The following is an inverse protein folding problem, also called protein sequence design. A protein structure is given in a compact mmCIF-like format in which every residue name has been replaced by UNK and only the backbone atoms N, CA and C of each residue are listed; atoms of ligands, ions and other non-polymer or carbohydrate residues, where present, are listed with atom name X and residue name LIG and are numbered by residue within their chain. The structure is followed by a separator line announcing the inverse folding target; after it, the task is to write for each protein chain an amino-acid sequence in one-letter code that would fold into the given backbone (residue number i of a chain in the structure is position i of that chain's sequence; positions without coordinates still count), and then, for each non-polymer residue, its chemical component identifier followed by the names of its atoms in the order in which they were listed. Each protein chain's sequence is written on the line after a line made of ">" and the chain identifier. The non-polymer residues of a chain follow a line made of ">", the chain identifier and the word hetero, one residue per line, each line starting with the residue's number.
data_IF_203575190408
#
_entry.id   IF_203575190408
#
_cell.length_a   1.000
_cell.length_b   1.000
_cell.length_c   1.000
_cell.angle_alpha   90.00
_cell.angle_beta   90.00
_cell.angle_gamma   90.00
#
_symmetry.space_group_name_H-M   'P 1'
#
loop_
_entity.id
_entity.type
_entity.pdbx_description
1 polymer ?
#
# COMPACT_ATOMS: atom_id res chain seq x y z
N UNK A 1 31.11 -41.11 3.41
CA UNK A 1 30.01 -42.10 2.61
C UNK A 1 29.64 -42.76 3.57
N UNK A 2 27.84 -42.78 3.26
CA UNK A 2 26.69 -43.20 1.86
C UNK A 2 26.23 -41.69 2.23
N UNK A 3 25.41 -42.25 0.66
CA UNK A 3 24.70 -41.22 -0.26
C UNK A 3 23.13 -41.30 0.54
N UNK A 4 22.49 -40.27 0.23
CA UNK A 4 21.41 -40.39 0.91
C UNK A 4 20.62 -39.80 -0.47
N UNK A 5 19.86 -41.36 -1.14
CA UNK A 5 18.89 -41.33 -2.02
C UNK A 5 17.91 -40.61 -2.30
N UNK A 6 16.83 -39.07 -2.62
CA UNK A 6 15.93 -38.73 -2.56
C UNK A 6 14.78 -39.42 -3.52
N UNK A 7 13.59 -39.72 -3.00
CA UNK A 7 12.53 -40.49 -4.29
C UNK A 7 11.68 -39.47 -4.93
N UNK A 8 11.58 -39.29 -6.21
CA UNK A 8 10.95 -39.09 -7.15
C UNK A 8 9.40 -39.05 -6.85
N UNK A 9 8.44 -38.11 -6.64
CA UNK A 9 6.85 -38.47 -6.81
C UNK A 9 6.69 -37.81 -7.97
N UNK A 10 5.69 -38.04 -8.88
CA UNK A 10 4.70 -38.92 -9.78
C UNK A 10 4.22 -37.72 -10.17
N UNK A 11 4.31 -37.75 -11.71
CA UNK A 11 3.07 -37.14 -12.75
C UNK A 11 2.13 -38.02 -12.39
N UNK A 12 0.77 -36.81 -12.12
CA UNK A 12 -0.11 -38.15 -12.63
C UNK A 12 -1.18 -37.36 -13.89
N UNK A 13 -1.08 -38.19 -14.79
CA UNK A 13 -1.62 -37.97 -16.20
C UNK A 13 -3.22 -37.75 -15.99
N UNK A 14 -3.97 -37.60 -16.43
CA UNK A 14 -5.27 -37.40 -16.24
C UNK A 14 -5.97 -37.37 -18.10
N UNK A 15 -5.80 -38.80 -18.57
CA UNK A 15 -6.64 -38.99 -19.57
C UNK A 15 -8.04 -39.24 -19.70
N UNK A 16 -8.97 -38.72 -20.59
CA UNK A 16 -10.11 -38.87 -20.49
C UNK A 16 -10.74 -38.27 -21.68
N UNK A 17 -10.88 -38.96 -22.73
CA UNK A 17 -12.14 -39.66 -23.40
C UNK A 17 -12.89 -38.58 -24.99
N UNK A 18 -11.90 -38.74 -25.80
CA UNK A 18 -12.66 -38.03 -27.05
C UNK A 18 -13.37 -39.58 -27.20
N UNK A 19 -14.79 -38.78 -27.25
CA UNK A 19 -15.78 -39.93 -28.31
C UNK A 19 -16.70 -38.61 -28.64
N UNK A 20 -16.91 -38.92 -30.27
CA UNK A 20 -17.48 -38.59 -31.43
C UNK A 20 -19.03 -38.01 -31.26
N UNK A 21 -19.67 -37.97 -32.43
CA UNK A 21 -20.45 -37.38 -32.94
C UNK A 21 -22.18 -37.38 -32.41
N UNK A 22 -22.75 -36.21 -33.03
CA UNK A 22 -24.04 -36.20 -33.89
C UNK A 22 -24.05 -34.56 -34.40
N UNK A 23 -24.48 -34.62 -35.36
CA UNK A 23 -25.32 -33.34 -35.76
C UNK A 23 -26.37 -32.84 -35.53
N UNK A 24 -26.62 -31.84 -35.31
CA UNK A 24 -28.13 -31.08 -35.31
C UNK A 24 -28.28 -29.78 -35.17
N UNK A 25 -28.30 -29.13 -36.50
CA UNK A 25 -28.40 -27.92 -36.99
C UNK A 25 -29.36 -27.20 -36.09
N UNK A 26 -29.57 -26.17 -35.15
CA UNK A 26 -31.03 -25.88 -34.42
C UNK A 26 -30.38 -24.36 -34.62
N UNK A 27 -30.64 -23.38 -35.56
CA UNK A 27 -30.72 -22.05 -35.37
C UNK A 27 -31.52 -21.42 -34.51
N UNK A 28 -30.78 -21.14 -33.33
CA UNK A 28 -31.45 -20.12 -32.49
C UNK A 28 -31.38 -18.54 -32.77
N UNK A 29 -32.14 -17.88 -33.22
CA UNK A 29 -31.98 -16.41 -34.01
C UNK A 29 -32.45 -15.98 -32.24
N UNK A 30 -31.61 -15.12 -31.72
CA UNK A 30 -31.26 -14.52 -30.59
C UNK A 30 -31.98 -12.74 -31.06
N UNK A 31 -33.46 -12.31 -30.85
CA UNK A 31 -33.89 -11.21 -31.42
C UNK A 31 -32.88 -10.43 -29.91
N UNK A 32 -31.95 -9.49 -30.18
CA UNK A 32 -31.59 -8.56 -30.19
C UNK A 32 -32.23 -7.40 -29.67
N UNK A 33 -32.68 -6.55 -28.45
CA UNK A 33 -33.30 -4.94 -28.66
C UNK A 33 -32.69 -3.99 -29.21
N UNK A 34 -33.16 -3.58 -29.52
CA UNK A 34 -32.32 -2.03 -30.35
C UNK A 34 -31.43 -1.76 -29.51
N UNK A 35 -30.32 -0.79 -29.73
CA UNK A 35 -29.23 -0.02 -29.19
C UNK A 35 -29.87 1.17 -28.52
N UNK A 36 -30.09 1.32 -26.96
CA UNK A 36 -30.27 2.49 -26.60
C UNK A 36 -28.85 2.15 -25.14
N UNK A 37 -27.49 2.50 -25.75
CA UNK A 37 -26.43 2.69 -25.15
C UNK A 37 -26.15 4.13 -24.30
N UNK A 38 -26.98 4.45 -23.41
CA UNK A 38 -27.17 5.68 -22.43
C UNK A 38 -26.88 5.07 -21.27
N UNK A 39 -25.88 5.53 -20.36
CA UNK A 39 -25.42 4.61 -19.05
C UNK A 39 -26.45 5.41 -18.33
N UNK A 40 -27.15 4.78 -17.64
CA UNK A 40 -28.03 4.89 -16.39
C UNK A 40 -27.00 4.97 -15.19
N UNK A 41 -27.15 6.16 -14.96
CA UNK A 41 -26.71 6.28 -13.24
C UNK A 41 -27.49 6.34 -12.18
N UNK A 42 -27.20 4.72 -11.28
CA UNK A 42 -27.87 4.61 -10.41
C UNK A 42 -26.33 4.79 -9.36
N UNK A 43 -27.04 6.00 -8.24
CA UNK A 43 -26.42 5.96 -7.43
C UNK A 43 -24.89 4.97 -6.62
N UNK A 44 -23.83 5.29 -6.88
CA UNK A 44 -23.27 4.43 -6.36
C UNK A 44 -22.75 2.61 -6.66
N UNK A 45 -23.20 2.22 -7.75
CA UNK A 45 -23.12 0.83 -8.26
C UNK A 45 -22.07 0.96 -9.94
N UNK A 46 -20.86 0.80 -10.58
CA UNK A 46 -20.17 0.75 -11.95
C UNK A 46 -20.79 -0.81 -12.12
N UNK A 47 -21.43 -1.03 -13.01
CA UNK A 47 -21.86 -2.17 -13.46
C UNK A 47 -21.14 -2.24 -14.91
N UNK A 48 -20.22 -3.47 -14.97
CA UNK A 48 -19.30 -3.45 -16.22
C UNK A 48 -20.32 -4.16 -17.12
N UNK A 49 -19.95 -4.17 -18.73
CA UNK A 49 -20.26 -4.73 -19.61
C UNK A 49 -21.02 -6.35 -19.84
N UNK A 50 -20.07 -6.82 -18.18
CA UNK A 50 -20.55 -8.64 -18.02
C UNK A 50 -21.25 -8.67 -16.86
N UNK A 51 -22.34 -7.50 -16.38
CA UNK A 51 -23.55 -7.60 -15.52
C UNK A 51 -22.70 -8.01 -14.30
N UNK A 52 -21.93 -8.32 -14.10
CA UNK A 52 -20.99 -8.61 -12.72
C UNK A 52 -20.64 -7.23 -11.54
N UNK A 53 -21.40 -7.26 -10.73
CA UNK A 53 -21.29 -6.32 -9.70
C UNK A 53 -19.79 -5.86 -9.02
N UNK A 54 -19.12 -5.48 -9.34
CA UNK A 54 -17.58 -4.72 -8.70
C UNK A 54 -18.34 -4.53 -7.27
N UNK A 55 -17.22 -5.45 -6.15
CA UNK A 55 -17.14 -5.39 -4.99
C UNK A 55 -16.50 -3.81 -4.38
N UNK A 56 -17.30 -3.73 -3.37
CA UNK A 56 -17.01 -1.82 -3.01
C UNK A 56 -15.53 -2.22 -2.14
N UNK A 57 -15.01 -1.07 -2.73
CA UNK A 57 -13.78 -0.45 -2.69
C UNK A 57 -13.70 -0.46 -0.64
N UNK A 58 -12.24 -0.80 -0.09
CA UNK A 58 -12.49 -0.32 1.42
C UNK A 58 -12.38 1.23 1.31
N UNK A 59 -13.48 1.55 2.36
CA UNK A 59 -13.68 3.13 2.66
C UNK A 59 -11.90 3.71 3.20
N UNK A 60 -11.49 2.66 4.00
CA UNK A 60 -9.76 3.43 4.08
C UNK A 60 -8.53 2.62 4.27
N UNK A 61 -7.42 3.10 3.28
CA UNK A 61 -6.17 2.43 3.84
C UNK A 61 -5.46 2.72 5.15
N UNK A 62 -5.39 2.74 6.51
CA UNK A 62 -5.12 2.75 7.38
C UNK A 62 -3.28 2.61 7.34
N UNK A 63 -2.49 3.43 7.59
CA UNK A 63 -1.12 2.98 7.66
C UNK A 63 -0.13 3.25 8.78
N UNK A 64 -0.15 2.16 9.57
CA UNK A 64 0.21 1.88 10.81
C UNK A 64 1.96 1.56 11.38
N UNK A 65 2.83 2.49 11.72
CA UNK A 65 4.28 1.89 11.71
C UNK A 65 3.93 1.57 13.26
N UNK A 66 5.18 0.63 13.86
CA UNK A 66 5.36 -0.70 15.15
C UNK A 66 5.36 0.63 16.11
N UNK A 67 4.85 0.31 17.02
CA UNK A 67 5.02 1.52 18.51
C UNK A 67 6.96 1.02 18.93
N UNK A 68 7.18 1.90 20.07
CA UNK A 68 7.96 2.17 20.60
C UNK A 68 9.27 0.69 20.46
N UNK A 69 10.30 0.36 19.55
CA UNK A 69 10.90 -1.05 20.06
C UNK A 69 12.44 -1.04 21.00
N UNK A 70 12.39 -1.69 21.31
CA UNK A 70 14.10 -1.72 21.69
C UNK A 70 15.22 -1.26 21.05
N UNK A 71 15.23 -1.60 19.73
CA UNK A 71 16.00 -0.81 19.22
C UNK A 71 15.87 1.09 18.65
N UNK A 72 14.63 1.57 18.92
CA UNK A 72 14.21 2.87 18.83
C UNK A 72 14.97 3.45 20.22
N UNK A 73 14.90 2.96 21.40
CA UNK A 73 15.77 3.27 22.61
C UNK A 73 17.07 2.92 22.93
N UNK A 74 17.32 1.80 22.46
CA UNK A 74 19.10 1.86 22.03
C UNK A 74 19.64 0.85 21.03
N UNK A 75 19.81 1.31 20.29
CA UNK A 75 20.48 0.97 18.99
C UNK A 75 21.85 -0.44 19.05
N UNK A 76 22.34 -0.15 20.58
CA UNK A 76 23.24 -1.61 20.76
C UNK A 76 22.50 -2.98 20.79
N UNK A 77 20.46 -2.81 20.88
CA UNK A 77 20.03 -3.84 20.59
C UNK A 77 20.18 -4.55 19.79
N UNK A 78 20.33 -3.98 18.30
CA UNK A 78 20.91 -4.48 17.00
C UNK A 78 22.40 -5.48 16.94
N UNK A 79 22.98 -5.47 17.80
CA UNK A 79 24.07 -6.16 17.89
C UNK A 79 24.12 -7.43 18.63
N UNK A 80 22.82 -7.62 19.41
CA UNK A 80 23.04 -8.65 20.21
C UNK A 80 21.57 -9.48 19.53
N UNK A 81 20.98 -8.78 19.13
CA UNK A 81 19.60 -9.44 18.81
C UNK A 81 19.42 -9.06 17.13
N UNK A 82 19.13 -10.48 16.39
CA UNK A 82 18.32 -9.98 14.51
C UNK A 82 17.64 -9.39 14.36
N UNK A 83 17.73 -7.76 13.69
CA UNK A 83 16.24 -7.32 13.50
C UNK A 83 15.55 -7.62 13.24
N UNK A 84 14.57 -8.83 12.72
CA UNK A 84 13.36 -9.19 12.70
C UNK A 84 12.95 -9.71 13.96
N UNK A 85 14.00 -9.99 14.82
CA UNK A 85 13.27 -10.40 16.54
C UNK A 85 13.47 -9.09 17.81
N UNK A 86 13.69 -8.03 17.26
CA UNK A 86 13.39 -6.90 18.19
C UNK A 86 11.81 -7.19 18.85
N UNK A 87 11.79 -6.58 20.14
CA UNK A 87 10.49 -6.72 20.46
C UNK A 87 10.26 -4.90 20.48
N UNK A 88 8.81 -5.13 21.16
CA UNK A 88 8.74 -3.65 21.43
C UNK A 88 8.79 -3.33 23.00
N UNK A 89 8.77 -2.64 23.37
CA UNK A 89 8.99 -1.71 24.98
C UNK A 89 7.45 -1.73 25.54
N UNK A 90 7.91 -2.09 26.70
CA UNK A 90 6.21 -1.70 27.40
C UNK A 90 5.38 -0.76 26.85
N UNK A 91 6.26 0.38 26.66
CA UNK A 91 5.32 1.85 26.02
C UNK A 91 5.06 1.50 24.78
N UNK A 92 5.64 0.38 23.92
CA UNK A 92 5.35 0.54 22.82
C UNK A 92 4.21 0.40 22.52
N UNK A 93 4.29 -1.06 23.38
CA UNK A 93 2.71 -1.48 24.01
C UNK A 93 1.35 -1.07 23.80
N UNK A 94 1.79 -0.11 25.17
CA UNK A 94 0.91 0.73 25.31
C UNK A 94 0.00 2.17 24.07
N UNK A 95 1.31 2.34 23.57
CA UNK A 95 1.31 3.25 22.11
C UNK A 95 0.19 2.91 21.17
N UNK A 96 0.56 1.41 20.89
CA UNK A 96 -0.07 0.35 19.97
C UNK A 96 -1.50 0.08 20.36
N UNK A 97 -1.86 0.11 21.60
CA UNK A 97 -3.41 -0.41 22.22
C UNK A 97 -4.17 1.46 22.16
N UNK A 98 -3.22 2.04 22.50
CA UNK A 98 -3.97 3.43 21.80
C UNK A 98 -4.28 3.92 20.72
N UNK A 99 -3.53 3.55 19.74
CA UNK A 99 -3.58 3.56 17.99
C UNK A 99 -5.08 2.55 17.81
N UNK A 100 -5.29 1.85 18.28
CA UNK A 100 -6.17 0.87 18.01
C UNK A 100 -7.38 1.38 18.67
N UNK A 101 -7.48 1.87 19.98
CA UNK A 101 -8.49 2.23 20.38
C UNK A 101 -9.05 3.71 19.27
N UNK A 102 -8.34 4.91 18.97
CA UNK A 102 -8.01 5.96 18.20
C UNK A 102 -8.88 5.40 16.28
N UNK A 103 -7.88 3.87 16.21
CA UNK A 103 -8.55 3.44 15.01
C UNK A 103 -10.15 3.52 14.84
N UNK A 104 -10.37 2.61 15.81
CA UNK A 104 -12.09 2.32 16.29
C UNK A 104 -12.87 3.60 16.69
N UNK A 105 -12.48 4.40 17.40
CA UNK A 105 -12.99 5.38 17.34
C UNK A 105 -13.61 6.37 15.88
N UNK A 106 -12.72 5.97 15.47
CA UNK A 106 -12.56 6.85 14.00
C UNK A 106 -13.23 6.16 12.73
N UNK A 107 -13.66 5.23 13.25
CA UNK A 107 -14.22 4.19 12.16
C UNK A 107 -15.85 4.24 13.22
N UNK A 108 -16.31 4.01 14.03
CA UNK A 108 -17.49 3.88 14.82
C UNK A 108 -17.92 5.43 14.33
N UNK A 109 -17.40 6.60 14.65
CA UNK A 109 -17.78 7.96 13.91
C UNK A 109 -18.51 7.97 12.91
N UNK A 110 -18.04 7.00 11.89
CA UNK A 110 -18.76 7.34 10.07
C UNK A 110 -20.21 6.51 10.79
N UNK A 111 -21.01 6.32 11.37
CA UNK A 111 -22.24 5.46 12.16
C UNK A 111 -22.81 4.61 11.66
N UNK A 112 -21.82 3.76 10.80
CA UNK A 112 -21.67 2.36 10.07
C UNK A 112 -21.99 1.37 11.33
N UNK A 113 -22.50 0.08 11.46
CA UNK A 113 -22.95 -0.68 12.31
C UNK A 113 -22.32 -1.92 11.47
N UNK A 114 -21.61 -1.77 10.28
CA UNK A 114 -21.53 -3.25 9.59
C UNK A 114 -20.07 -3.43 9.11
N UNK A 115 -19.30 -2.52 9.98
CA UNK A 115 -18.00 -1.67 9.15
C UNK A 115 -17.06 -3.09 9.74
N UNK A 116 -16.23 -2.98 9.10
CA UNK A 116 -14.78 -4.45 9.40
C UNK A 116 -13.70 -4.09 9.10
N UNK A 117 -12.76 -4.51 9.82
CA UNK A 117 -10.86 -4.29 9.56
C UNK A 117 -10.35 -5.82 9.28
N UNK A 118 -9.70 -5.30 7.90
CA UNK A 118 -8.75 -6.40 7.61
C UNK A 118 -7.38 -6.02 7.70
N UNK A 119 -6.24 -7.29 8.09
CA UNK A 119 -5.06 -6.51 8.64
C UNK A 119 -3.91 -7.11 7.91
N UNK A 120 -3.16 -6.36 7.06
CA UNK A 120 -1.74 -6.23 6.23
C UNK A 120 -0.47 -6.07 7.52
N UNK A 121 0.06 -7.13 8.14
CA UNK A 121 0.91 -7.18 9.11
C UNK A 121 2.63 -7.83 8.55
N UNK A 122 3.61 -6.46 8.48
CA UNK A 122 4.92 -7.25 8.06
C UNK A 122 5.34 -8.79 9.31
N UNK A 123 6.31 -9.24 9.33
CA UNK A 123 6.73 -10.36 9.42
C UNK A 123 7.34 -10.15 11.11
N UNK A 124 7.91 -8.88 11.17
CA UNK A 124 8.88 -8.54 12.02
C UNK A 124 8.40 -8.32 13.45
N UNK A 125 8.93 -8.92 14.70
CA UNK A 125 8.92 -9.00 16.34
C UNK A 125 7.20 -8.09 16.65
N UNK A 126 8.32 -6.56 16.60
CA UNK A 126 7.10 -5.71 16.66
C UNK A 126 6.25 -4.85 16.11
N UNK A 127 6.62 -5.50 14.87
CA UNK A 127 4.92 -5.02 14.15
C UNK A 127 3.80 -6.05 15.04
N UNK A 128 4.48 -7.00 14.07
CA UNK A 128 3.56 -8.10 15.04
C UNK A 128 2.68 -8.56 16.65
N UNK A 129 3.61 -7.71 17.82
CA UNK A 129 3.22 -7.09 19.15
C UNK A 129 2.51 -5.59 18.90
N UNK A 130 2.89 -4.96 17.50
CA UNK A 130 1.74 -3.74 17.49
C UNK A 130 0.44 -4.20 17.39
N UNK A 131 0.45 -5.02 16.50
CA UNK A 131 -0.53 -5.79 15.86
C UNK A 131 -1.55 -6.32 17.16
N UNK A 132 -0.52 -7.17 17.76
CA UNK A 132 -1.49 -8.26 18.76
C UNK A 132 -2.01 -6.90 19.72
N UNK A 133 -1.59 -5.68 20.22
CA UNK A 133 -2.08 -4.76 21.19
C UNK A 133 -3.24 -4.11 20.51
N UNK A 134 -2.55 -3.53 19.35
CA UNK A 134 -3.22 -2.91 18.67
C UNK A 134 -5.39 -3.31 18.66
N UNK A 135 -5.12 -4.62 17.89
CA UNK A 135 -6.08 -5.83 18.41
C UNK A 135 -7.14 -5.92 18.85
N UNK A 136 -6.63 -5.66 20.46
CA UNK A 136 -7.64 -5.60 21.61
C UNK A 136 -8.57 -4.44 21.62
N UNK A 137 -8.86 -3.72 21.05
CA UNK A 137 -9.61 -2.58 20.13
C UNK A 137 -10.86 -2.92 19.59
N UNK A 138 -10.46 -4.25 19.10
CA UNK A 138 -11.69 -4.62 18.50
C UNK A 138 -12.18 -6.16 18.31
N UNK A 139 -13.74 -6.28 18.25
CA UNK A 139 -14.40 -7.27 18.88
C UNK A 139 -14.22 -7.87 17.52
N UNK A 140 -13.86 -9.62 17.87
CA UNK A 140 -13.57 -11.02 16.81
C UNK A 140 -14.48 -10.81 15.96
N UNK A 141 -15.74 -10.45 15.77
CA UNK A 141 -16.69 -9.85 14.86
C UNK A 141 -16.50 -9.12 13.81
N UNK A 142 -15.60 -8.25 14.22
CA UNK A 142 -14.84 -7.02 13.34
C UNK A 142 -14.00 -6.90 12.76
N UNK A 143 -12.83 -7.78 12.94
CA UNK A 143 -11.93 -8.28 12.14
C UNK A 143 -12.30 -9.28 11.32
N UNK A 144 -12.43 -9.04 9.76
CA UNK A 144 -12.08 -9.42 8.35
C UNK A 144 -11.57 -10.95 8.53
N UNK A 145 -9.83 -10.34 8.35
CA UNK A 145 -8.62 -11.23 8.27
C UNK A 145 -7.45 -10.44 9.02
N UNK A 146 -6.52 -11.09 8.78
CA UNK A 146 -5.13 -11.20 8.93
C UNK A 146 -4.34 -11.37 8.39
N UNK A 147 -3.84 -10.85 7.22
CA UNK A 147 -2.37 -11.53 6.76
C UNK A 147 -1.24 -10.68 6.57
N UNK A 148 -0.13 -11.90 7.35
CA UNK A 148 1.10 -11.41 7.41
C UNK A 148 1.75 -11.25 5.48
N UNK A 149 2.73 -10.37 5.96
CA UNK A 149 3.12 -9.48 4.67
C UNK A 149 4.82 -9.57 4.18
N UNK A 150 5.56 -10.45 3.61
CA UNK A 150 6.85 -10.26 3.93
C UNK A 150 7.31 -9.18 3.00
N UNK A 151 6.51 -8.63 2.28
CA UNK A 151 7.12 -7.40 1.10
C UNK A 151 6.83 -6.50 2.52
N UNK A 152 5.95 -6.01 3.29
CA UNK A 152 6.06 -5.14 4.21
C UNK A 152 7.26 -4.90 5.12
N UNK A 153 8.51 -5.70 5.37
CA UNK A 153 9.57 -5.60 6.24
C UNK A 153 10.28 -4.35 6.11
N UNK A 154 10.88 -4.27 7.22
CA UNK A 154 11.70 -2.72 7.02
C UNK A 154 12.94 -2.80 6.18
N UNK A 155 13.31 -1.94 5.93
CA UNK A 155 14.65 -1.70 5.03
C UNK A 155 15.80 -2.65 5.55
N UNK A 156 16.14 -3.56 4.91
CA UNK A 156 17.64 -4.11 5.20
C UNK A 156 18.69 -3.37 5.62
N UNK A 157 18.93 -2.64 7.13
CA UNK A 157 20.47 -1.99 6.86
C UNK A 157 21.88 -2.99 7.33
N UNK A 158 21.58 -3.93 6.77
CA UNK A 158 22.77 -4.95 6.41
C UNK A 158 23.17 -5.18 7.95
N UNK A 159 24.60 -5.15 8.37
CA UNK A 159 25.33 -6.33 9.72
C UNK A 159 25.53 -5.23 10.24
N UNK A 160 24.32 -5.15 11.69
CA UNK A 160 24.33 -4.07 12.47
C UNK A 160 26.00 -4.29 13.60
N UNK A 161 26.21 -5.56 13.84
CA UNK A 161 27.24 -5.72 14.87
C UNK A 161 28.59 -4.94 14.78
N UNK A 162 28.79 -4.09 14.40
CA UNK A 162 29.44 -3.10 14.32
C UNK A 162 28.45 -1.53 14.12
N UNK A 163 28.59 -0.85 15.41
CA UNK A 163 28.00 0.37 15.91
C UNK A 163 28.59 1.35 14.84
N UNK A 164 30.00 1.54 15.06
CA UNK A 164 30.76 2.46 14.54
C UNK A 164 30.82 2.78 12.98
N UNK A 165 30.65 1.80 12.29
CA UNK A 165 30.92 1.09 10.99
C UNK A 165 29.84 1.42 10.89
N UNK A 166 28.21 1.18 11.25
CA UNK A 166 26.90 2.01 11.10
C UNK A 166 26.94 3.23 11.27
N UNK A 167 27.24 4.09 12.12
CA UNK A 167 26.88 5.58 12.44
C UNK A 167 27.84 6.03 11.01
N UNK A 168 28.65 5.68 10.04
CA UNK A 168 29.64 5.86 9.46
C UNK A 168 28.56 5.68 7.62
N UNK A 169 27.94 4.69 8.15
CA UNK A 169 27.25 4.31 6.70
C UNK A 169 25.82 4.98 6.91
N UNK A 170 25.14 5.22 7.90
CA UNK A 170 24.04 6.40 8.20
C UNK A 170 24.91 8.06 7.88
N UNK A 171 25.98 8.01 7.81
CA UNK A 171 26.37 9.56 7.42
C UNK A 171 27.00 9.33 5.91
N UNK A 172 26.83 8.44 5.71
CA UNK A 172 27.31 8.69 3.99
C UNK A 172 25.65 8.54 3.25
N UNK A 173 24.79 7.81 3.79
CA UNK A 173 23.43 7.85 3.30
C UNK A 173 22.88 8.80 3.07
N UNK A 174 23.46 10.17 4.15
CA UNK A 174 22.70 11.41 4.60
C UNK A 174 23.65 12.41 3.34
N UNK A 175 24.60 11.90 2.85
CA UNK A 175 25.25 12.59 2.05
C UNK A 175 24.83 12.24 0.68
N UNK A 176 24.47 11.12 0.62
CA UNK A 176 24.08 10.51 -0.71
C UNK A 176 23.03 10.36 -1.47
N UNK A 177 21.89 10.52 -0.31
CA UNK A 177 20.33 10.41 -0.49
C UNK A 177 19.95 9.36 0.10
N UNK A 178 18.89 9.49 0.50
CA UNK A 178 18.23 7.85 1.88
C UNK A 178 17.64 7.23 0.36
N UNK A 179 17.29 7.92 -0.90
CA UNK A 179 16.73 6.56 -1.65
C UNK A 179 17.58 5.60 -2.65
N UNK A 180 18.74 5.86 -2.90
CA UNK A 180 19.52 5.59 -3.63
C UNK A 180 20.25 4.85 -2.81
N UNK A 181 20.73 5.36 -1.88
CA UNK A 181 21.98 4.87 -1.27
C UNK A 181 21.59 3.05 -0.52
N UNK A 182 22.38 2.55 -0.66
CA UNK A 182 22.20 0.82 -0.65
C UNK A 182 23.69 0.83 0.86
N UNK A 183 22.73 0.29 1.73
CA UNK A 183 23.43 -0.62 2.80
C UNK A 183 24.51 -1.62 2.34
N UNK A 184 26.36 -1.78 2.62
CA UNK A 184 26.81 -2.59 3.03
C UNK A 184 26.27 -4.02 3.12
N UNK A 185 25.96 -5.47 2.31
CA UNK A 185 25.02 -6.07 2.97
C UNK A 185 23.54 -6.04 3.13
N UNK A 186 23.30 -4.80 2.57
CA UNK A 186 21.40 -4.58 2.94
C UNK A 186 20.96 -4.15 1.44
N UNK A 187 19.51 -3.52 1.93
CA UNK A 187 18.97 -2.72 0.56
C UNK A 187 19.12 -1.34 0.95
N UNK A 188 18.74 -0.62 -0.54
CA UNK A 188 18.47 0.78 -0.36
C UNK A 188 17.05 1.13 -0.48
N UNK A 189 16.61 2.35 -0.60
CA UNK A 189 15.31 2.36 -0.04
C UNK A 189 14.57 2.30 -1.79
N UNK A 190 15.05 2.07 -3.15
CA UNK A 190 15.11 1.95 -4.28
C UNK A 190 14.88 0.39 -3.86
N UNK A 191 15.65 -0.65 -3.61
CA UNK A 191 15.03 -2.29 -3.58
C UNK A 191 13.45 -2.37 -2.54
N UNK A 192 13.36 -1.51 -1.62
CA UNK A 192 12.44 -1.35 -1.12
C UNK A 192 11.15 -0.89 -1.91
N UNK A 193 11.15 -0.15 -2.99
CA UNK A 193 10.43 0.61 -3.88
C UNK A 193 9.90 -0.67 -4.86
N UNK A 194 10.88 -1.23 -5.23
CA UNK A 194 10.48 -2.64 -5.68
C UNK A 194 9.89 -3.70 -5.69
N UNK A 195 9.95 -3.88 -4.28
CA UNK A 195 9.16 -5.05 -3.45
C UNK A 195 7.67 -4.53 -3.11
N UNK A 196 7.53 -3.13 -2.71
CA UNK A 196 6.21 -2.41 -1.89
C UNK A 196 5.60 -2.42 -3.81
N UNK A 197 6.16 -2.33 -5.12
CA UNK A 197 5.48 -2.07 -6.08
C UNK A 197 4.64 -3.60 -6.58
N UNK A 198 5.48 -4.42 -5.62
CA UNK A 198 4.72 -6.02 -5.72
C UNK A 198 3.40 -5.77 -4.60
N UNK A 199 3.95 -5.40 -3.55
CA UNK A 199 2.75 -5.86 -2.69
C UNK A 199 1.43 -4.90 -2.90
N UNK A 200 1.62 -3.36 -3.73
CA UNK A 200 0.90 -2.49 -4.18
C UNK A 200 0.20 -3.17 -5.23
N UNK A 201 0.28 -4.05 -5.97
CA UNK A 201 -0.30 -4.72 -7.07
C UNK A 201 -1.11 -5.44 -6.51
N UNK A 202 -0.69 -6.60 -5.78
CA UNK A 202 -1.26 -7.65 -4.97
C UNK A 202 -2.33 -6.98 -3.93
N UNK A 203 -2.18 -5.64 -3.54
CA UNK A 203 -3.49 -5.07 -2.59
C UNK A 203 -4.31 -4.65 -3.83
N UNK A 204 -4.14 -4.07 -4.75
CA UNK A 204 -5.14 -3.48 -5.85
C UNK A 204 -5.89 -4.52 -6.67
N UNK A 205 -5.27 -5.87 -6.58
CA UNK A 205 -6.04 -6.71 -7.34
C UNK A 205 -6.96 -7.12 -5.73
N UNK A 206 -6.78 -7.40 -4.54
CA UNK A 206 -7.47 -7.80 -3.41
C UNK A 206 -8.73 -6.63 -3.38
N UNK A 207 -8.45 -5.42 -3.50
CA UNK A 207 -9.57 -4.24 -3.60
C UNK A 207 -10.46 -5.12 -5.29
N UNK A 208 -9.98 -4.84 -6.13
CA UNK A 208 -10.60 -5.15 -7.01
C UNK A 208 -11.18 -6.23 -6.89
N UNK A 209 -11.01 -7.22 -6.44
CA UNK A 209 -11.36 -8.65 -6.82
C UNK A 209 -12.56 -8.93 -5.63
N UNK A 210 -11.96 -7.77 -4.66
CA UNK A 210 -13.19 -7.90 -3.43
C UNK A 210 -12.61 -9.41 -2.12
N UNK A 211 -11.15 -9.88 -2.87
CA UNK A 211 -10.84 -10.95 -1.29
C UNK A 211 -10.94 -10.49 0.02
N UNK A 212 -11.17 -9.75 0.53
CA UNK A 212 -10.66 -9.45 1.95
C UNK A 212 -12.42 -9.93 2.64
N UNK A 213 -13.13 -10.09 2.28
CA UNK A 213 -14.90 -10.74 2.43
C UNK A 213 -15.21 -11.75 1.64
N UNK A 214 -15.89 -12.66 1.95
CA UNK A 214 -16.82 -13.66 1.48
C UNK A 214 -17.59 -12.96 0.40
N UNK A 215 -18.23 -13.31 -0.81
CA UNK A 215 -19.13 -12.51 -1.45
C UNK A 215 -20.23 -11.85 -1.03
N UNK A 216 -21.08 -12.93 -0.16
CA UNK A 216 -22.17 -12.59 0.45
C UNK A 216 -21.88 -12.04 2.10
N UNK A 217 -20.68 -11.34 2.72
CA UNK A 217 -20.20 -10.63 3.63
C UNK A 217 -19.66 -9.44 3.41
N UNK A 218 -19.98 -8.87 1.48
CA UNK A 218 -19.23 -7.64 1.64
C UNK A 218 -19.72 -6.79 2.19
N UNK A 219 -18.93 -5.95 2.91
CA UNK A 219 -19.36 -4.41 3.37
C UNK A 219 -18.73 -3.37 3.11
N UNK A 220 -18.92 -2.11 2.45
CA UNK A 220 -18.43 -0.80 2.06
C UNK A 220 -17.77 -0.19 2.92
N UNK A 221 -18.34 -0.39 4.31
CA UNK A 221 -17.31 0.14 5.84
C UNK A 221 -16.31 -1.09 5.31
N UNK A 222 -15.70 -1.53 4.92
CA UNK A 222 -14.45 -2.54 5.26
C UNK A 222 -13.21 -1.08 5.05
N UNK A 223 -12.54 -1.37 6.27
CA UNK A 223 -10.88 -0.57 6.55
C UNK A 223 -10.00 -1.83 6.50
N UNK A 224 -9.00 -1.19 5.75
CA UNK A 224 -7.58 -2.25 5.32
C UNK A 224 -6.78 -1.42 6.19
N UNK A 225 -6.21 -2.14 7.26
CA UNK A 225 -4.79 -1.24 8.43
C UNK A 225 -3.70 -2.39 7.85
N UNK A 226 -2.66 -1.33 7.86
CA UNK A 226 -1.43 -1.97 7.52
C UNK A 226 -0.61 -1.79 8.71
N UNK A 227 0.42 -2.64 9.08
CA UNK A 227 1.01 -2.59 10.34
C UNK A 227 2.76 -2.77 9.86
N UNK A 228 3.36 -1.27 9.79
CA UNK A 228 4.90 -2.61 9.04
C UNK A 228 5.64 -0.75 9.59
N UNK A 229 6.74 -0.20 8.84
CA UNK A 229 7.83 0.23 8.96
C UNK A 229 7.89 1.59 8.69
N UNK A 230 8.23 2.83 9.48
CA UNK A 230 8.94 3.98 8.80
C UNK A 230 9.14 4.14 7.69
N UNK A 231 10.50 3.70 6.78
CA UNK A 231 10.90 3.75 5.57
C UNK A 231 10.06 3.24 4.69
N UNK A 232 9.32 1.97 4.91
CA UNK A 232 8.48 1.13 4.27
C UNK A 232 7.07 1.74 3.79
N UNK A 233 6.72 2.42 4.74
CA UNK A 233 5.26 3.42 5.00
C UNK A 233 5.17 4.34 3.77
N UNK A 234 6.89 5.16 3.97
CA UNK A 234 6.91 6.63 3.32
C UNK A 234 7.34 5.31 1.82
N UNK A 235 7.71 4.71 1.59
CA UNK A 235 7.90 4.14 0.49
C UNK A 235 6.64 3.74 -0.37
N UNK A 236 5.80 3.28 0.50
CA UNK A 236 3.95 2.70 0.03
C UNK A 236 3.49 3.85 -0.38
N UNK A 237 3.49 4.83 0.21
CA UNK A 237 2.55 6.06 -0.43
C UNK A 237 3.42 7.22 -1.14
N UNK A 238 4.89 6.89 -1.40
CA UNK A 238 5.70 7.69 -3.12
C UNK A 238 5.04 6.63 -4.02
N UNK A 239 5.21 5.71 -3.53
CA UNK A 239 4.85 4.57 -4.95
C UNK A 239 3.32 4.51 -5.23
N UNK A 240 2.44 5.07 -4.03
CA UNK A 240 0.95 4.94 -4.46
C UNK A 240 0.34 6.38 -4.96
N UNK A 241 0.59 7.15 -4.67
CA UNK A 241 0.20 8.86 -5.15
C UNK A 241 1.49 9.14 -6.50
N UNK A 242 2.75 7.97 -6.62
CA UNK A 242 3.73 8.20 -7.78
C UNK A 242 4.61 9.61 -7.83
N UNK A 243 4.98 10.47 -6.16
CA UNK A 243 6.13 10.67 -5.87
C UNK A 243 7.23 10.42 -6.43
N UNK A 244 8.33 11.57 -6.68
CA UNK A 244 9.30 11.87 -7.38
C UNK A 244 10.07 11.70 -5.62
N UNK A 245 11.73 11.19 -6.48
CA UNK A 245 12.09 10.72 -5.29
C UNK A 245 12.58 11.93 -4.17
N UNK A 246 12.78 13.23 -5.03
CA UNK A 246 12.98 14.44 -4.29
C UNK A 246 11.63 14.42 -3.18
N UNK A 247 10.45 14.43 -3.44
CA UNK A 247 9.12 14.70 -2.74
C UNK A 247 9.77 13.60 -1.62
N UNK A 248 9.78 11.93 -1.61
CA UNK A 248 10.33 11.23 -0.64
C UNK A 248 11.21 11.57 0.12
N UNK A 249 12.11 12.30 -0.12
CA UNK A 249 13.45 12.86 0.88
C UNK A 249 13.14 13.97 1.30
N UNK A 250 12.26 13.98 0.95
CA UNK A 250 11.03 15.61 2.43
C UNK A 250 10.17 14.87 3.19
N UNK A 251 10.16 13.59 3.33
CA UNK A 251 8.72 13.00 3.99
C UNK A 251 9.46 12.95 5.27
N UNK A 252 8.68 13.12 6.36
CA UNK A 252 9.13 13.05 7.45
C UNK A 252 8.72 11.33 8.01
N UNK A 253 9.46 11.24 9.21
CA UNK A 253 9.01 9.85 9.93
C UNK A 253 8.06 9.99 10.49
N UNK A 254 6.83 8.33 10.33
CA UNK A 254 5.74 8.31 11.24
C UNK A 254 5.93 8.14 12.73
N UNK A 255 5.79 8.92 13.82
CA UNK A 255 5.59 8.99 15.19
C UNK A 255 6.08 7.09 15.42
N UNK A 256 6.22 6.29 16.70
CA UNK A 256 5.83 5.36 17.16
C UNK A 256 4.40 4.90 17.36
N UNK A 257 3.81 4.05 16.94
CA UNK A 257 2.14 3.62 16.74
C UNK A 257 1.77 4.81 16.26
N UNK A 258 2.34 5.89 15.65
CA UNK A 258 1.70 7.15 14.37
C UNK A 258 1.09 6.21 13.56
N UNK A 259 -0.19 6.94 12.56
CA UNK A 259 -0.89 7.01 11.63
C UNK A 259 -0.95 7.59 10.37
N UNK A 260 -1.32 7.15 9.44
CA UNK A 260 -1.66 8.14 8.10
C UNK A 260 -2.93 7.13 7.75
N UNK A 261 -3.87 7.99 7.67
CA UNK A 261 -5.40 7.72 6.81
C UNK A 261 -5.38 7.87 5.14
N UNK A 262 -5.21 6.75 4.45
CA UNK A 262 -6.09 7.30 2.91
C UNK A 262 -7.18 6.67 2.84
N UNK A 263 -8.18 7.90 3.19
CA UNK A 263 -9.42 7.41 2.68
C UNK A 263 -10.36 7.75 1.48
N UNK A 264 -11.22 6.91 1.12
CA UNK A 264 -12.13 7.39 0.22
C UNK A 264 -12.15 8.33 -0.73
N UNK A 265 -11.99 9.19 -1.39
CA UNK A 265 -12.84 10.63 -1.73
C UNK A 265 -14.26 10.23 -2.85
N UNK A 266 -14.93 11.76 -2.91
CA UNK A 266 -15.83 11.48 -3.78
C UNK A 266 -15.91 10.88 -4.81
N UNK A 267 -14.69 10.76 -5.56
CA UNK A 267 -14.29 9.85 -7.11
C UNK A 267 -13.92 8.75 -6.88
N UNK A 268 -14.15 8.01 -5.97
CA UNK A 268 -13.95 7.07 -5.55
C UNK A 268 -11.94 6.12 -5.01
N UNK A 269 -11.18 7.46 -5.59
CA UNK A 269 -9.59 6.97 -5.44
C UNK A 269 -9.60 7.80 -3.65
N UNK A 270 -8.30 7.39 -3.37
CA UNK A 270 -7.83 7.82 -1.83
C UNK A 270 -7.11 8.80 -1.94
N UNK A 271 -7.46 9.75 -0.75
CA UNK A 271 -6.78 11.21 -0.67
C UNK A 271 -6.27 11.34 1.03
N UNK A 272 -5.52 11.50 1.04
CA UNK A 272 -4.91 11.98 2.48
C UNK A 272 -5.53 13.47 3.34
N UNK A 273 -6.22 13.93 2.49
CA UNK A 273 -7.34 15.59 2.67
C UNK A 273 -8.28 14.75 2.95
N UNK A 274 -8.68 13.60 2.95
CA UNK A 274 -10.32 13.44 3.85
C UNK A 274 -10.24 13.13 5.16
N UNK A 275 -8.66 13.05 5.53
CA UNK A 275 -8.54 12.76 7.12
C UNK A 275 -7.89 13.55 7.89
N UNK A 276 -6.77 14.01 7.33
CA UNK A 276 -5.92 15.19 7.39
C UNK A 276 -5.83 16.30 7.16
N UNK A 277 -5.87 17.16 7.91
CA UNK A 277 -5.33 18.73 7.62
C UNK A 277 -4.22 18.96 6.36
N UNK A 278 -3.83 20.05 6.00
CA UNK A 278 -2.95 20.63 5.25
C UNK A 278 -1.86 20.72 6.52
N UNK A 279 -2.29 21.24 7.34
CA UNK A 279 -1.46 21.81 8.27
C UNK A 279 -0.73 20.21 8.80
N UNK A 280 -1.35 19.52 9.37
CA UNK A 280 -0.20 17.99 9.44
C UNK A 280 0.07 17.40 8.29
N UNK A 281 -0.39 17.45 7.21
CA UNK A 281 0.27 17.27 6.11
C UNK A 281 1.92 17.48 5.61
N UNK A 282 1.72 18.91 5.78
CA UNK A 282 2.98 20.12 5.35
C UNK A 282 3.99 19.37 6.64
N UNK A 283 3.87 19.27 8.19
CA UNK A 283 3.92 19.18 8.92
C UNK A 283 4.89 17.53 8.97
N UNK A 284 4.30 16.99 7.86
CA UNK A 284 4.71 15.25 7.33
C UNK A 284 5.48 15.67 6.47
N UNK A 285 6.22 16.84 5.93
CA UNK A 285 6.62 16.76 4.19
C UNK A 285 6.22 16.85 3.20
N UNK A 286 4.70 17.38 3.21
CA UNK A 286 3.92 17.49 1.90
C UNK A 286 4.39 18.46 1.55
N UNK A 287 4.55 19.05 -0.21
CA UNK A 287 5.33 20.02 -0.83
C UNK A 287 3.55 20.31 -1.46
N UNK A 288 3.58 21.80 -1.65
CA UNK A 288 2.00 22.25 -2.14
C UNK A 288 1.90 21.68 -3.28
N UNK A 289 2.64 21.22 -4.42
CA UNK A 289 2.28 20.32 -5.30
C UNK A 289 1.48 18.97 -4.53
N UNK A 290 2.27 18.49 -3.72
CA UNK A 290 1.65 16.79 -3.61
C UNK A 290 -0.09 17.33 -2.63
N UNK A 291 -0.07 18.56 -2.10
CA UNK A 291 -0.85 18.87 -1.52
C UNK A 291 -2.32 19.47 -2.41
N UNK A 292 -2.04 19.74 -3.38
CA UNK A 292 -2.72 19.85 -5.02
C UNK A 292 -3.24 18.90 -5.24
N UNK A 293 -2.21 17.41 -5.51
CA UNK A 293 -2.79 16.48 -5.72
C UNK A 293 -3.71 15.46 -4.97
N UNK A 294 -3.46 15.62 -3.80
CA UNK A 294 -4.21 14.58 -2.81
C UNK A 294 -5.68 15.85 -3.11
N UNK A 295 -5.66 17.07 -3.18
CA UNK A 295 -6.94 17.73 -3.37
C UNK A 295 -7.77 17.44 -4.92
N UNK A 296 -7.11 17.11 -6.25
CA UNK A 296 -7.21 16.56 -7.05
C UNK A 296 -8.14 14.93 -6.64
N UNK A 297 -7.27 14.36 -5.61
CA UNK A 297 -7.57 12.81 -5.27
C UNK A 297 -8.61 12.48 -4.80
N UNK A 298 -9.17 13.52 -4.34
CA UNK A 298 -10.82 13.84 -3.79
C UNK A 298 -12.14 13.32 -4.45
N UNK A 299 -11.67 14.11 -5.43
CA UNK A 299 -13.17 14.36 -6.40
C UNK A 299 -12.26 13.87 -7.19
N UNK A 300 -11.35 12.99 -8.41
CA UNK A 300 -10.96 12.25 -9.26
C UNK A 300 -11.67 11.20 -9.49
N UNK A 301 -12.08 10.38 -10.34
CA UNK A 301 -12.61 8.94 -10.74
C UNK A 301 -11.54 8.42 -10.93
N UNK A 302 -11.68 6.93 -10.70
CA UNK A 302 -10.66 5.81 -11.37
C UNK A 302 -10.87 5.94 -12.86
N UNK A 303 -9.39 6.09 -13.21
CA UNK A 303 -9.08 6.49 -14.52
C UNK A 303 -9.22 7.53 -15.27
N UNK A 304 -9.66 8.39 -14.54
CA UNK A 304 -9.24 10.02 -14.89
C UNK A 304 -7.61 10.54 -14.77
N UNK A 305 -7.06 11.35 -15.53
CA UNK A 305 -5.65 11.70 -15.86
C UNK A 305 -5.56 12.91 -14.85
N UNK A 306 -4.40 13.28 -14.02
CA UNK A 306 -4.53 14.62 -13.65
C UNK A 306 -3.76 15.34 -14.62
N UNK A 307 -4.31 16.08 -15.67
CA UNK A 307 -3.99 17.00 -16.29
C UNK A 307 -3.42 17.91 -16.10
N UNK A 308 -3.44 18.25 -15.12
CA UNK A 308 -3.27 20.02 -14.38
C UNK A 308 -1.47 19.65 -13.64
N UNK A 309 -0.78 18.48 -14.25
CA UNK A 309 0.51 17.82 -14.38
C UNK A 309 1.90 19.31 -14.35
N UNK A 310 1.35 20.76 -14.96
CA UNK A 310 2.09 21.92 -14.82
C UNK A 310 3.11 21.41 -13.53
N UNK A 311 2.32 21.58 -12.88
CA UNK A 311 2.86 21.48 -11.31
C UNK A 311 3.47 20.14 -10.70
N UNK A 312 3.94 19.01 -11.31
CA UNK A 312 3.70 17.56 -10.37
C UNK A 312 4.90 17.55 -12.08
N UNK A 313 5.04 18.11 -13.59
CA UNK A 313 5.95 17.47 -14.28
C UNK A 313 7.39 18.51 -13.84
N UNK A 314 8.74 17.55 -14.08
CA UNK A 314 10.17 18.04 -13.75
C UNK A 314 9.90 19.42 -14.37
N UNK A 315 10.54 20.55 -14.23
CA UNK A 315 11.09 21.62 -14.51
C UNK A 315 12.09 21.42 -16.14
N UNK A 316 12.32 19.82 -16.12
CA UNK A 316 13.31 19.37 -17.58
C UNK A 316 12.89 20.06 -19.12
N UNK A 317 11.35 20.36 -19.12
CA UNK A 317 11.24 20.99 -20.32
C UNK A 317 11.11 22.43 -20.44
N UNK A 318 11.41 23.23 -19.28
CA UNK A 318 11.29 24.68 -19.48
C UNK A 318 12.15 25.37 -20.43
N UNK A 319 12.95 24.49 -21.12
CA UNK A 319 13.08 24.96 -22.60
C UNK A 319 11.80 25.10 -23.77
N UNK A 320 10.95 24.97 -23.68
CA UNK A 320 10.00 24.51 -24.07
C UNK A 320 9.23 25.73 -24.06
N UNK A 321 9.20 26.34 -22.91
CA UNK A 321 8.10 27.19 -22.75
C UNK A 321 9.08 28.19 -23.11
N UNK A 322 10.31 28.59 -23.78
CA UNK A 322 11.16 30.14 -24.24
C UNK A 322 10.41 30.28 -25.74
N UNK A 323 9.45 31.07 -25.93
CA UNK A 323 8.82 31.32 -27.21
C UNK A 323 9.70 32.35 -28.48
N UNK A 324 11.12 32.01 -27.58
CA UNK A 324 11.99 32.73 -28.63
C UNK A 324 12.83 31.49 -29.10
N UNK A 325 12.70 30.81 -29.15
CA UNK A 325 13.52 28.78 -29.33
C UNK A 325 12.69 29.01 -31.08
N UNK A 326 13.42 29.69 -31.96
CA UNK A 326 13.53 29.82 -33.64
C UNK A 326 14.08 28.06 -33.91
N UNK A 327 12.93 27.54 -34.15
CA UNK A 327 13.13 26.57 -34.61
C UNK A 327 14.30 25.50 -34.52
N UNK A 328 14.46 24.30 -34.23
CA UNK A 328 15.36 23.24 -34.01
C UNK A 328 14.78 22.82 -35.94
N UNK A 329 15.87 23.47 -36.45
CA UNK A 329 16.03 22.95 -37.87
C UNK A 329 16.27 21.28 -37.94
N UNK A 330 15.56 20.49 -38.50
CA UNK A 330 16.63 19.29 -38.39
C UNK A 330 17.48 19.28 -39.42
N UNK A 331 18.41 19.12 -39.21
CA UNK A 331 20.20 19.00 -39.78
C UNK A 331 19.73 17.30 -40.75
N UNK A 332 19.54 17.18 -41.98
CA UNK A 332 19.44 16.20 -42.80
C UNK A 332 20.90 14.83 -42.29
#
# INVERSE_FOLDING_TARGET
>A
MPALSFPLFYQASCRACLNSNANSSHSFSVNLPPNDMSPRFIEGTYVNFTGVEKPPRPRRIILVRHGQSEGNVDESAYTRVADPKIALTHKGMAEAETCGINIREMIEADGASDWKVYFYVSPYRRTLETLGSLAKAFHRSRIAGVREEPRLREQDFGNFQDREKMQLEKAKRALYGRFFYRFPDGESAADVYDRITGFRETLRADIDLGRFQPPDQRSPNLNVVIVSHGLTLRIFLMRWYKWTVSQFERLHNFGNAGMVVMERGYGGRYSLLMHHTEEELRKFGLTDQMLLDQEWQKHARPGEVNYNCELTGPSYFTHFDDKDSKGFGFID
#
